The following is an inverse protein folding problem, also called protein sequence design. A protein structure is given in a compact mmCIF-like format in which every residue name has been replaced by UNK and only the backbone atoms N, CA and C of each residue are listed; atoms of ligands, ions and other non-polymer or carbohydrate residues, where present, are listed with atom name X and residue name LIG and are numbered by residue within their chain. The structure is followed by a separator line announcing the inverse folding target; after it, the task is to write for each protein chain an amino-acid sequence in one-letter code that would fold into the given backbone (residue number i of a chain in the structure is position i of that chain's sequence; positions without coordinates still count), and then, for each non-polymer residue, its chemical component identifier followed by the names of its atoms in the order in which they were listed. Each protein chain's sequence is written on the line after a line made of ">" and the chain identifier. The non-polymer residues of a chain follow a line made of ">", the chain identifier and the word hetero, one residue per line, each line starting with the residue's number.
data_IF_132411805974
#
_entry.id   IF_132411805974
#
_cell.length_a   1.000
_cell.length_b   1.000
_cell.length_c   1.000
_cell.angle_alpha   90.00
_cell.angle_beta   90.00
_cell.angle_gamma   90.00
#
_symmetry.space_group_name_H-M   'P 1'
#
loop_
_entity.id
_entity.type
_entity.pdbx_description
1 polymer ?
#
# COMPACT_ATOMS: atom_id res chain seq x y z
N UNK A 1 19.80 12.53 -6.72
CA UNK A 1 21.08 12.12 -5.37
C UNK A 1 22.27 12.57 -6.61
N UNK A 2 22.58 12.71 -7.95
CA UNK A 2 23.48 12.81 -8.77
C UNK A 2 23.95 14.76 -8.54
N UNK A 3 23.16 15.22 -8.67
CA UNK A 3 23.12 16.55 -8.33
C UNK A 3 24.28 17.03 -7.33
N UNK A 4 23.66 16.44 -5.91
CA UNK A 4 24.25 16.20 -4.80
C UNK A 4 25.72 15.65 -4.47
N UNK A 5 25.92 14.98 -5.00
CA UNK A 5 27.33 14.44 -5.09
C UNK A 5 28.68 14.92 -5.92
N UNK A 6 27.94 15.54 -7.12
CA UNK A 6 28.51 16.34 -7.77
C UNK A 6 28.65 17.64 -6.83
N UNK A 7 28.01 18.36 -6.11
CA UNK A 7 28.35 19.16 -5.70
C UNK A 7 29.14 19.03 -4.36
N UNK A 8 28.75 17.75 -3.62
CA UNK A 8 30.39 17.15 -2.63
C UNK A 8 31.47 17.01 -2.91
N UNK A 9 31.91 16.50 -4.06
CA UNK A 9 32.78 16.14 -4.71
C UNK A 9 33.27 17.58 -5.57
N UNK A 10 32.99 18.32 -6.01
CA UNK A 10 33.80 19.63 -6.30
C UNK A 10 33.30 20.60 -5.06
N UNK A 11 33.20 20.34 -4.13
CA UNK A 11 33.73 21.23 -2.84
C UNK A 11 32.62 22.35 -2.48
N UNK A 12 31.14 22.59 -3.29
CA UNK A 12 30.24 23.41 -2.81
C UNK A 12 29.57 22.91 -2.14
N UNK A 13 29.21 22.06 -1.30
CA UNK A 13 28.76 21.73 -0.36
C UNK A 13 29.87 20.60 0.36
N UNK A 14 29.75 20.95 1.78
CA UNK A 14 31.13 20.28 2.75
C UNK A 14 30.13 18.99 3.18
N UNK A 15 28.99 18.99 3.84
CA UNK A 15 28.02 17.71 4.37
C UNK A 15 26.57 18.23 3.57
N UNK A 16 25.82 17.00 3.01
CA UNK A 16 24.80 16.64 3.43
C UNK A 16 24.54 15.57 4.13
N UNK A 17 23.48 15.63 4.79
CA UNK A 17 22.65 15.05 5.81
C UNK A 17 21.71 14.12 5.36
N UNK A 18 21.25 13.69 4.49
CA UNK A 18 20.16 12.84 4.47
C UNK A 18 20.11 12.01 4.62
N UNK A 19 19.80 10.97 5.62
CA UNK A 19 19.69 9.46 6.15
C UNK A 19 19.43 8.98 4.88
N UNK A 20 20.83 8.10 4.54
CA UNK A 20 20.31 7.50 3.68
C UNK A 20 21.49 6.50 3.33
N UNK A 21 20.90 5.29 3.16
CA UNK A 21 21.84 4.25 2.27
C UNK A 21 23.05 4.83 1.55
N UNK A 22 24.35 4.50 1.58
CA UNK A 22 25.30 4.61 0.57
C UNK A 22 25.58 3.66 0.20
N UNK A 23 25.55 3.50 -1.29
CA UNK A 23 25.94 2.53 -2.11
C UNK A 23 27.59 2.25 -2.09
N UNK A 24 28.28 1.25 -2.00
CA UNK A 24 29.77 1.21 -2.35
C UNK A 24 30.21 1.41 -3.50
N UNK A 25 29.34 2.02 -5.15
CA UNK A 25 29.33 2.82 -5.98
C UNK A 25 29.37 4.34 -5.73
N UNK A 26 29.16 4.66 -4.41
CA UNK A 26 29.91 6.25 -4.63
C UNK A 26 31.39 6.41 -4.14
N UNK A 27 32.11 6.19 -4.97
CA UNK A 27 33.73 5.91 -5.53
C UNK A 27 34.72 7.46 -4.52
N UNK A 28 33.63 8.88 -5.16
CA UNK A 28 34.65 9.90 -5.14
C UNK A 28 34.08 11.02 -4.24
N UNK A 29 33.00 10.17 -3.17
CA UNK A 29 32.44 10.96 -1.72
C UNK A 29 33.04 10.48 -0.85
N UNK A 30 33.21 11.21 0.99
CA UNK A 30 33.55 10.43 1.78
C UNK A 30 32.10 10.05 2.96
N UNK A 31 31.82 9.15 3.53
CA UNK A 31 31.15 8.42 4.51
C UNK A 31 30.93 8.67 5.81
N UNK A 32 29.82 8.90 6.44
CA UNK A 32 30.24 9.23 8.15
C UNK A 32 29.12 7.60 8.60
N UNK A 33 29.04 7.21 9.50
CA UNK A 33 28.02 6.27 10.01
C UNK A 33 26.98 6.89 10.82
N UNK A 34 25.86 6.79 10.61
CA UNK A 34 25.19 7.31 11.43
C UNK A 34 24.87 6.32 12.52
N UNK A 35 25.15 5.08 12.47
CA UNK A 35 25.28 4.24 13.93
C UNK A 35 23.66 3.87 13.98
N UNK A 36 22.71 3.48 12.74
CA UNK A 36 21.16 3.75 12.83
C UNK A 36 21.23 2.80 11.87
N UNK A 37 20.33 1.46 11.74
CA UNK A 37 19.50 0.37 10.71
C UNK A 37 18.43 0.44 10.60
N UNK A 38 17.97 0.29 9.56
CA UNK A 38 16.60 0.84 8.84
C UNK A 38 16.23 -0.52 7.69
N UNK A 39 15.30 -0.70 8.19
CA UNK A 39 14.79 -1.92 7.20
C UNK A 39 14.42 -1.44 6.15
N UNK A 40 14.64 -1.66 5.61
CA UNK A 40 14.06 -1.43 3.31
C UNK A 40 13.01 -2.19 3.25
N UNK A 41 11.50 -1.27 3.03
CA UNK A 41 9.72 -2.66 2.88
C UNK A 41 9.57 -2.04 1.85
N UNK A 42 8.60 -2.66 1.21
CA UNK A 42 7.38 -2.81 0.08
C UNK A 42 6.82 -1.49 0.07
N UNK A 43 6.31 -0.52 -0.50
CA UNK A 43 5.21 0.30 -0.36
C UNK A 43 4.04 -0.34 -1.24
N UNK A 44 2.66 -0.89 -0.56
CA UNK A 44 2.11 -1.65 -1.90
C UNK A 44 0.82 -0.75 -2.22
N UNK A 45 -0.07 -0.42 -3.38
CA UNK A 45 -1.23 -0.08 -3.31
C UNK A 45 -2.40 -1.26 -2.87
N UNK A 46 -3.26 -1.18 -2.09
CA UNK A 46 -4.51 -2.19 -1.69
C UNK A 46 -4.98 -2.10 -3.49
N UNK A 47 -5.49 -3.62 -3.46
CA UNK A 47 -6.38 -3.70 -4.48
C UNK A 47 -8.09 -2.89 -4.18
N UNK A 48 -7.80 -2.09 -5.37
CA UNK A 48 -9.12 -1.22 -5.02
C UNK A 48 -10.79 -1.87 -5.90
N UNK A 49 -10.92 -3.39 -6.15
CA UNK A 49 -11.86 -3.95 -6.86
C UNK A 49 -12.63 -4.37 -5.48
N UNK A 50 -13.48 -3.46 -5.43
CA UNK A 50 -15.18 -3.40 -4.60
C UNK A 50 -16.17 -3.12 -5.78
N UNK A 51 -16.57 -3.99 -6.66
CA UNK A 51 -17.07 -3.80 -7.66
C UNK A 51 -18.83 -4.44 -7.30
N UNK A 52 -19.37 -3.91 -6.48
CA UNK A 52 -20.29 -4.06 -5.73
C UNK A 52 -21.62 -4.55 -7.02
N UNK A 53 -21.56 -4.36 -7.93
CA UNK A 53 -22.64 -5.07 -8.42
C UNK A 53 -22.53 -6.24 -9.03
N UNK A 54 -21.19 -6.58 -9.23
CA UNK A 54 -20.95 -8.22 -9.71
C UNK A 54 -20.62 -8.80 -8.03
N UNK A 55 -20.94 -8.57 -6.65
CA UNK A 55 -20.31 -8.94 -5.71
C UNK A 55 -21.75 -9.13 -5.76
N UNK A 56 -22.99 -8.46 -5.47
CA UNK A 56 -24.52 -8.79 -5.66
C UNK A 56 -25.04 -9.57 -6.31
N UNK A 57 -24.76 -9.45 -8.04
CA UNK A 57 -25.10 -11.02 -8.56
C UNK A 57 -24.28 -12.46 -8.43
N UNK A 58 -23.30 -12.24 -8.07
CA UNK A 58 -22.18 -13.42 -8.40
C UNK A 58 -22.47 -14.54 -7.27
N UNK A 59 -23.33 -14.03 -5.92
CA UNK A 59 -23.57 -15.52 -4.57
C UNK A 59 -24.30 -16.48 -5.56
N UNK A 60 -24.72 -16.46 -6.56
CA UNK A 60 -25.87 -17.32 -7.26
C UNK A 60 -25.68 -17.08 -8.95
N UNK A 61 -25.82 -18.65 -9.26
CA UNK A 61 -24.93 -18.87 -11.10
C UNK A 61 -26.61 -18.03 -11.45
N UNK A 62 -26.37 -17.82 -13.07
CA UNK A 62 -27.56 -17.55 -13.84
C UNK A 62 -28.67 -18.31 -13.66
N UNK A 63 -28.33 -19.29 -13.38
CA UNK A 63 -29.55 -20.50 -13.14
C UNK A 63 -29.96 -20.45 -12.23
N UNK A 64 -29.41 -20.40 -11.30
CA UNK A 64 -30.14 -20.14 -9.82
C UNK A 64 -31.30 -18.76 -9.73
N UNK A 65 -30.41 -17.97 -10.19
CA UNK A 65 -31.44 -16.18 -10.69
C UNK A 65 -32.29 -16.55 -11.36
N UNK A 66 -32.55 -17.66 -12.66
CA UNK A 66 -33.48 -17.73 -13.58
C UNK A 66 -34.69 -18.44 -12.42
N UNK A 67 -34.40 -19.45 -12.33
CA UNK A 67 -35.48 -20.07 -10.75
C UNK A 67 -36.12 -19.44 -9.98
N UNK A 68 -35.22 -18.54 -9.33
CA UNK A 68 -35.90 -17.29 -8.42
C UNK A 68 -36.71 -16.24 -9.10
N UNK A 69 -36.83 -16.06 -10.55
CA UNK A 69 -37.14 -15.06 -11.11
C UNK A 69 -38.64 -15.79 -11.58
N UNK A 70 -38.60 -17.18 -11.98
CA UNK A 70 -39.60 -17.89 -11.96
C UNK A 70 -40.36 -17.89 -11.19
N UNK A 71 -40.33 -18.28 -9.77
CA UNK A 71 -40.52 -18.56 -8.44
C UNK A 71 -41.18 -17.67 -8.28
N UNK A 72 -40.64 -16.19 -8.56
CA UNK A 72 -41.23 -15.05 -8.17
C UNK A 72 -42.58 -14.67 -9.27
N UNK A 73 -42.22 -15.11 -10.01
CA UNK A 73 -43.17 -14.68 -11.37
C UNK A 73 -44.43 -15.79 -10.96
N UNK A 74 -44.10 -17.17 -10.48
CA UNK A 74 -45.17 -17.85 -10.02
C UNK A 74 -46.14 -17.34 -8.71
N UNK A 75 -45.35 -16.76 -8.17
CA UNK A 75 -45.32 -16.34 -6.32
C UNK A 75 -46.37 -14.96 -7.16
N UNK A 76 -45.77 -14.33 -7.45
CA UNK A 76 -46.81 -12.92 -8.47
C UNK A 76 -48.37 -13.81 -8.57
N UNK A 77 -48.72 -14.66 -9.19
CA UNK A 77 -50.00 -15.21 -10.54
C UNK A 77 -50.84 -16.24 -9.16
N UNK A 78 -49.98 -16.79 -8.42
CA UNK A 78 -50.31 -17.40 -6.99
C UNK A 78 -51.22 -16.38 -5.67
N UNK A 79 -50.90 -15.43 -5.73
CA UNK A 79 -51.30 -14.29 -4.89
C UNK A 79 -52.50 -14.26 -4.31
N UNK A 80 -53.51 -15.15 -5.03
CA UNK A 80 -54.73 -15.72 -3.90
C UNK A 80 -54.65 -16.39 -2.79
N UNK A 81 -53.57 -17.13 -2.91
CA UNK A 81 -53.81 -18.47 -1.75
C UNK A 81 -52.15 -18.56 -1.31
N UNK A 82 -51.83 -17.48 -0.20
CA UNK A 82 -50.83 -17.44 0.27
C UNK A 82 -50.71 -19.01 1.37
N UNK A 83 -50.67 -19.89 1.17
CA UNK A 83 -49.84 -20.75 1.83
C UNK A 83 -48.86 -20.65 2.76
N UNK A 84 -48.85 -20.98 4.15
CA UNK A 84 -47.56 -21.10 4.63
C UNK A 84 -45.96 -21.03 4.17
N UNK A 85 -46.17 -22.51 3.59
CA UNK A 85 -45.35 -23.04 2.56
C UNK A 85 -44.60 -22.15 1.82
N UNK A 86 -45.15 -21.14 0.96
CA UNK A 86 -44.66 -20.11 0.04
C UNK A 86 -43.95 -19.20 0.79
N UNK A 87 -44.22 -18.51 1.96
CA UNK A 87 -43.56 -17.83 2.69
C UNK A 87 -42.22 -18.47 3.51
N UNK A 88 -42.53 -19.88 3.90
CA UNK A 88 -41.52 -20.97 4.31
C UNK A 88 -40.04 -20.94 3.68
N UNK A 89 -40.25 -21.13 2.26
CA UNK A 89 -39.50 -21.13 0.80
C UNK A 89 -39.25 -20.07 0.39
N UNK A 90 -39.84 -18.87 0.64
CA UNK A 90 -39.02 -17.38 0.45
C UNK A 90 -38.17 -17.06 1.27
N UNK A 91 -38.92 -17.44 2.97
CA UNK A 91 -37.65 -17.20 3.97
C UNK A 91 -36.44 -17.87 4.06
N UNK A 92 -36.61 -19.31 3.73
CA UNK A 92 -35.32 -19.91 3.51
C UNK A 92 -34.28 -19.60 1.95
N UNK A 93 -34.71 -19.01 1.28
CA UNK A 93 -34.11 -18.57 -0.17
C UNK A 93 -33.33 -16.77 -0.39
N UNK A 94 -34.01 -16.18 0.95
CA UNK A 94 -33.56 -14.74 1.29
C UNK A 94 -32.32 -15.05 2.51
N UNK A 95 -32.99 -16.05 3.73
CA UNK A 95 -31.49 -16.54 4.48
C UNK A 95 -30.23 -17.35 3.43
N UNK A 96 -30.70 -18.08 2.43
CA UNK A 96 -29.94 -18.94 1.99
C UNK A 96 -28.99 -17.70 1.02
N UNK A 97 -29.49 -17.08 0.55
CA UNK A 97 -28.87 -15.66 0.07
C UNK A 97 -28.01 -14.91 0.88
N UNK A 98 -28.37 -14.00 1.92
CA UNK A 98 -28.11 -13.60 2.95
C UNK A 98 -26.40 -14.20 3.55
N UNK A 99 -26.73 -15.82 3.71
CA UNK A 99 -25.32 -16.33 4.29
C UNK A 99 -24.67 -16.23 3.39
N UNK A 100 -24.89 -16.89 1.61
CA UNK A 100 -24.15 -16.12 0.59
C UNK A 100 -23.34 -15.21 0.41
N UNK A 101 -24.24 -14.01 0.53
CA UNK A 101 -23.39 -12.62 0.43
C UNK A 101 -22.78 -12.68 1.38
N UNK A 102 -22.91 -12.92 2.70
CA UNK A 102 -21.92 -12.83 3.82
C UNK A 102 -20.63 -13.41 3.84
N UNK A 103 -20.84 -14.64 3.38
CA UNK A 103 -19.37 -15.77 2.97
C UNK A 103 -18.81 -14.63 2.14
N UNK A 104 -19.53 -14.44 0.87
CA UNK A 104 -18.95 -13.99 -0.34
C UNK A 104 -18.40 -12.63 0.14
N UNK A 105 -18.73 -11.65 0.99
CA UNK A 105 -18.76 -10.41 0.89
C UNK A 105 -17.25 -10.73 2.11
N UNK A 106 -17.15 -11.32 3.02
CA UNK A 106 -16.24 -11.81 3.96
C UNK A 106 -15.18 -12.35 2.61
N UNK A 107 -15.07 -13.51 1.71
CA UNK A 107 -14.06 -13.35 0.66
C UNK A 107 -13.54 -12.38 -0.45
N UNK A 108 -14.40 -11.82 -0.29
CA UNK A 108 -13.82 -9.98 -1.33
C UNK A 108 -13.64 -9.24 -0.98
N UNK A 109 -13.70 -9.15 0.50
CA UNK A 109 -13.31 -8.40 1.31
C UNK A 109 -11.60 -8.88 1.39
N UNK A 110 -11.24 -10.31 1.20
CA UNK A 110 -10.00 -10.67 1.65
C UNK A 110 -9.54 -11.24 -0.09
N UNK A 111 -9.55 -10.82 -1.06
CA UNK A 111 -8.49 -10.85 -2.37
C UNK A 111 -7.74 -10.08 -2.03
N UNK A 112 -6.63 -11.06 -0.57
CA UNK A 112 -5.37 -10.60 0.21
C UNK A 112 -4.50 -9.88 -0.88
N UNK A 113 -4.38 -8.73 -0.37
CA UNK A 113 -3.23 -8.30 -0.64
C UNK A 113 -1.49 -8.97 -0.41
N UNK A 114 -0.94 -8.52 -1.54
CA UNK A 114 0.42 -9.42 -1.26
C UNK A 114 1.10 -9.41 0.06
N UNK A 115 1.19 -10.55 0.73
CA UNK A 115 1.85 -10.48 2.16
C UNK A 115 3.15 -11.04 2.05
N UNK A 116 3.46 -11.67 1.06
CA UNK A 116 4.84 -11.60 0.59
C UNK A 116 5.56 -11.06 -0.80
N UNK A 117 6.85 -11.29 -0.85
CA UNK A 117 7.18 -10.36 -1.86
C UNK A 117 7.12 -12.02 -3.01
N UNK A 118 6.79 -12.86 -2.68
CA UNK A 118 6.40 -14.31 -3.90
C UNK A 118 5.06 -13.80 -4.49
N UNK A 119 4.25 -13.68 -3.52
CA UNK A 119 2.93 -13.35 -3.47
C UNK A 119 2.95 -11.83 -4.48
N UNK A 120 3.59 -10.72 -4.26
CA UNK A 120 4.03 -9.77 -5.02
C UNK A 120 4.42 -10.04 -6.32
N UNK A 121 5.75 -10.91 -6.47
CA UNK A 121 6.21 -10.71 -7.73
C UNK A 121 5.33 -11.64 -8.86
N UNK A 122 3.79 -12.47 -8.11
CA UNK A 122 3.07 -12.62 -9.32
C UNK A 122 1.67 -11.91 -9.11
N UNK A 123 2.10 -10.88 -8.16
CA UNK A 123 0.69 -9.83 -8.78
C UNK A 123 1.06 -9.07 -10.16
N UNK A 124 -0.24 -8.43 -10.59
CA UNK A 124 -0.30 -7.64 -11.85
C UNK A 124 0.78 -6.36 -11.09
N UNK A 125 0.62 -6.12 -9.98
CA UNK A 125 1.28 -4.77 -9.42
C UNK A 125 2.68 -4.31 -9.97
N UNK A 126 2.55 -2.97 -11.07
CA UNK A 126 3.94 -2.47 -11.13
C UNK A 126 4.85 -1.97 -10.26
N UNK A 127 5.79 -1.89 -9.88
CA UNK A 127 6.95 -0.98 -9.41
C UNK A 127 8.14 0.14 -9.57
N UNK A 128 7.60 1.24 -9.32
CA UNK A 128 8.77 2.48 -9.27
C UNK A 128 9.92 2.11 -8.75
N UNK A 129 11.05 2.08 -9.90
CA UNK A 129 12.54 2.35 -9.60
C UNK A 129 12.92 3.36 -9.89
N UNK A 130 13.32 4.73 -9.08
CA UNK A 130 14.21 5.67 -10.27
C UNK A 130 15.82 5.08 -9.99
N UNK A 131 16.47 5.78 -11.52
CA UNK A 131 17.56 5.09 -11.61
C UNK A 131 18.93 5.06 -10.38
N UNK A 132 18.37 5.65 -9.57
CA UNK A 132 19.95 6.38 -8.56
C UNK A 132 19.54 4.85 -7.72
N UNK A 133 18.05 4.29 -7.78
CA UNK A 133 17.84 2.94 -6.74
C UNK A 133 18.40 1.70 -7.27
N UNK A 134 18.82 1.75 -8.57
CA UNK A 134 19.51 0.45 -9.29
C UNK A 134 20.34 0.01 -8.58
N UNK A 135 21.45 0.29 -8.26
CA UNK A 135 22.76 -0.36 -7.26
C UNK A 135 21.91 -1.26 -5.99
N UNK A 136 20.97 -0.37 -5.59
CA UNK A 136 20.79 -1.12 -4.27
C UNK A 136 19.28 -2.01 -4.50
N UNK A 137 19.00 -2.41 -5.86
CA UNK A 137 18.41 -3.49 -6.06
C UNK A 137 18.97 -4.80 -6.51
N UNK A 138 20.40 -4.22 -7.29
CA UNK A 138 21.23 -5.18 -7.42
C UNK A 138 21.48 -5.93 -6.14
N UNK A 139 21.83 -4.95 -5.20
CA UNK A 139 22.42 -5.78 -4.18
C UNK A 139 21.23 -6.54 -3.60
N UNK A 140 20.51 -6.95 -3.61
CA UNK A 140 19.28 -7.52 -3.05
C UNK A 140 19.38 -9.13 -3.41
N UNK A 141 20.16 -9.51 -4.46
CA UNK A 141 20.21 -10.75 -4.71
C UNK A 141 19.92 -10.47 -6.82
N UNK A 142 20.57 -11.29 -7.04
CA UNK A 142 20.12 -11.69 -8.83
C UNK A 142 18.24 -12.13 -8.91
N UNK A 143 18.12 -12.81 -8.22
CA UNK A 143 16.54 -13.70 -8.36
C UNK A 143 16.04 -12.49 -7.91
N UNK A 144 15.95 -11.96 -6.90
CA UNK A 144 15.33 -10.76 -6.22
C UNK A 144 15.41 -9.09 -7.54
N UNK A 145 16.56 -9.03 -7.94
CA UNK A 145 16.69 -8.24 -8.68
C UNK A 145 16.11 -8.33 -10.21
N UNK A 146 16.04 -9.76 -10.58
CA UNK A 146 15.64 -10.03 -11.59
C UNK A 146 13.82 -9.75 -11.92
N UNK A 147 13.16 -9.98 -11.05
CA UNK A 147 11.75 -9.98 -10.36
C UNK A 147 11.10 -8.46 -10.77
N UNK A 148 12.00 -7.42 -9.78
CA UNK A 148 11.70 -6.28 -9.89
C UNK A 148 11.83 -5.54 -11.09
N UNK A 149 13.35 -5.93 -12.07
CA UNK A 149 13.46 -5.25 -13.40
C UNK A 149 11.76 -5.70 -14.22
N UNK A 150 11.60 -7.13 -14.43
CA UNK A 150 10.18 -7.54 -15.06
C UNK A 150 8.96 -6.60 -14.74
N UNK A 151 9.08 -5.73 -13.22
CA UNK A 151 8.09 -5.04 -13.13
C UNK A 151 8.36 -3.18 -13.23
N UNK A 152 9.60 -3.10 -13.46
CA UNK A 152 9.50 -2.09 -13.81
C UNK A 152 9.31 -0.51 -13.85
N UNK A 153 8.36 0.12 -13.39
CA UNK A 153 8.63 1.48 -14.02
C UNK A 153 9.69 2.43 -13.41
N UNK A 154 9.60 3.65 -14.92
CA UNK A 154 10.64 4.74 -14.43
C UNK A 154 9.68 5.97 -14.00
N UNK A 155 10.57 6.97 -13.24
CA UNK A 155 10.09 7.69 -13.01
C UNK A 155 9.31 8.82 -14.23
N UNK A 156 9.52 8.66 -15.46
CA UNK A 156 8.68 9.60 -16.43
C UNK A 156 7.82 8.18 -16.66
N UNK A 157 7.50 7.51 -17.48
CA UNK A 157 6.29 6.80 -17.03
C UNK A 157 5.40 7.09 -16.14
N UNK A 158 6.09 6.92 -14.82
CA UNK A 158 4.83 7.04 -13.35
C UNK A 158 4.29 8.29 -13.24
N UNK A 159 4.69 9.50 -14.10
CA UNK A 159 4.24 10.99 -14.28
C UNK A 159 3.12 11.07 -14.48
N UNK A 160 2.91 9.96 -15.70
CA UNK A 160 1.83 9.89 -16.16
C UNK A 160 0.66 8.98 -15.87
N UNK A 161 0.81 8.38 -14.77
CA UNK A 161 0.05 7.49 -14.49
C UNK A 161 -0.61 8.40 -12.80
N UNK A 162 -1.89 7.29 -11.85
CA UNK A 162 -2.20 7.64 -10.96
C UNK A 162 -0.96 7.44 -9.54
N UNK A 163 -1.07 8.52 -8.78
CA UNK A 163 -0.61 8.36 -7.81
C UNK A 163 -0.38 6.78 -6.69
N UNK A 164 -1.52 6.11 -7.04
CA UNK A 164 -1.50 4.80 -6.29
C UNK A 164 -1.21 3.43 -7.14
N UNK A 165 -0.59 4.21 -8.21
CA UNK A 165 -0.62 2.76 -9.35
C UNK A 165 0.34 1.97 -9.31
N UNK A 166 1.66 1.86 -8.18
CA UNK A 166 2.99 1.38 -8.49
C UNK A 166 3.38 1.45 -6.97
N UNK A 167 3.74 -0.12 -6.30
CA UNK A 167 4.57 0.01 -5.93
C UNK A 167 5.83 0.79 -5.27
N UNK A 168 6.47 1.14 -4.43
CA UNK A 168 7.27 1.78 -3.82
C UNK A 168 8.17 1.19 -2.81
N UNK A 169 10.05 1.54 -3.24
CA UNK A 169 10.69 0.73 -2.07
C UNK A 169 11.04 2.40 -1.46
N UNK A 170 11.20 1.97 -0.03
CA UNK A 170 11.45 2.95 1.28
C UNK A 170 11.95 2.55 2.18
N UNK A 171 12.67 3.21 3.10
CA UNK A 171 12.69 2.64 4.49
C UNK A 171 11.64 2.61 5.52
N UNK A 172 11.49 1.68 6.33
CA UNK A 172 10.75 1.56 7.20
C UNK A 172 9.74 2.97 7.56
N UNK A 173 10.18 3.72 8.17
CA UNK A 173 10.31 5.23 8.96
C UNK A 173 9.41 6.54 7.86
N UNK A 174 10.20 6.10 6.84
CA UNK A 174 9.65 6.80 5.16
C UNK A 174 8.28 6.23 4.89
N UNK A 175 8.55 4.98 4.80
CA UNK A 175 7.31 3.65 4.39
C UNK A 175 6.08 4.54 5.16
N UNK A 176 6.32 4.43 7.20
CA UNK A 176 4.93 4.66 7.71
C UNK A 176 4.26 6.14 7.63
N UNK A 177 5.55 7.08 7.02
CA UNK A 177 5.29 8.56 6.98
C UNK A 177 4.00 8.31 5.40
N UNK A 178 4.58 7.71 4.19
CA UNK A 178 4.00 7.39 2.84
C UNK A 178 3.30 7.54 3.15
N UNK A 179 2.78 5.73 4.03
CA UNK A 179 1.00 5.48 4.12
C UNK A 179 0.13 6.20 4.75
N UNK A 180 0.59 7.20 5.30
CA UNK A 180 0.05 8.24 6.36
C UNK A 180 -0.61 9.50 6.19
N UNK A 181 0.28 9.82 4.46
CA UNK A 181 0.02 11.05 3.56
C UNK A 181 -1.55 11.21 3.44
N UNK A 182 -2.32 12.30 3.39
CA UNK A 182 -3.53 12.69 3.07
C UNK A 182 -3.65 12.40 1.15
N UNK A 183 -2.21 12.29 0.87
CA UNK A 183 -2.60 12.49 -0.53
C UNK A 183 -2.97 11.04 -1.01
N UNK A 184 -2.87 9.94 -0.20
CA UNK A 184 -2.92 8.36 -0.53
C UNK A 184 -4.46 7.93 0.41
N UNK A 185 -4.81 9.12 0.69
CA UNK A 185 -6.45 8.53 1.50
C UNK A 185 -7.44 8.95 0.43
N UNK A 186 -8.28 8.07 0.55
CA UNK A 186 -9.40 7.87 -0.42
C UNK A 186 -10.43 8.38 0.14
N UNK A 187 -10.77 9.99 0.06
CA UNK A 187 -11.79 10.57 0.68
C UNK A 187 -13.03 10.05 0.31
N UNK A 188 -13.83 9.34 -0.52
CA UNK A 188 -14.78 8.75 -1.11
C UNK A 188 -14.62 7.56 -0.50
N UNK A 189 -13.85 6.65 -0.39
CA UNK A 189 -13.93 5.48 0.17
C UNK A 189 -12.97 5.08 1.64
N UNK A 190 -13.36 6.49 2.38
CA UNK A 190 -13.12 6.46 3.66
C UNK A 190 -11.53 5.70 3.80
N UNK A 191 -10.59 5.65 2.86
CA UNK A 191 -9.69 4.39 3.17
C UNK A 191 -8.03 4.58 2.74
N UNK A 192 -7.17 4.15 3.76
CA UNK A 192 -5.48 4.37 2.95
C UNK A 192 -5.39 3.65 1.90
N UNK A 193 -5.07 3.86 0.55
CA UNK A 193 -4.70 3.71 -0.80
C UNK A 193 -3.30 2.39 -0.98
N UNK A 194 -2.85 3.12 -0.14
CA UNK A 194 -1.10 2.10 0.21
C UNK A 194 -0.96 1.39 1.59
N UNK A 195 -0.37 0.32 1.81
CA UNK A 195 0.11 -0.55 2.64
C UNK A 195 1.58 -0.99 2.84
N UNK A 196 2.31 -0.89 3.67
CA UNK A 196 3.28 -1.92 3.53
C UNK A 196 3.93 -3.35 3.71
N UNK A 197 4.03 -3.87 3.12
CA UNK A 197 4.52 -5.07 2.53
C UNK A 197 5.08 -5.73 3.89
N UNK A 198 4.45 -6.56 4.99
CA UNK A 198 4.97 -7.19 5.64
C UNK A 198 6.40 -7.68 5.81
N UNK A 199 6.76 -8.56 4.56
CA UNK A 199 7.94 -9.27 4.62
C UNK A 199 8.90 -7.54 4.24
N UNK A 200 10.18 -8.08 4.58
CA UNK A 200 10.86 -6.40 4.77
C UNK A 200 12.10 -7.28 3.77
N UNK A 201 12.72 -6.34 2.84
CA UNK A 201 13.71 -6.48 1.55
C UNK A 201 15.11 -7.25 2.18
N UNK A 202 15.80 -6.18 3.01
CA UNK A 202 17.18 -5.67 3.57
C UNK A 202 16.83 -4.95 4.56
N UNK A 203 18.05 -5.31 5.81
CA UNK A 203 18.44 -4.29 6.61
C UNK A 203 19.90 -3.50 6.09
N UNK A 204 19.30 -2.25 6.02
CA UNK A 204 20.69 -1.12 5.61
C UNK A 204 21.27 -0.21 6.59
N UNK A 205 22.51 -0.19 6.48
CA UNK A 205 23.17 0.97 7.62
C UNK A 205 22.95 2.38 6.99
N UNK A 206 22.37 3.54 7.71
CA UNK A 206 22.05 4.53 7.17
C UNK A 206 23.69 5.41 7.76
N UNK A 207 24.12 6.16 6.51
CA UNK A 207 25.12 7.11 6.54
C UNK A 207 24.46 8.41 6.05
N UNK A 208 25.57 9.46 6.54
CA UNK A 208 25.94 10.78 6.10
C UNK A 208 27.24 10.98 4.93
N UNK A 209 26.52 12.21 4.09
CA UNK A 209 27.81 12.07 3.05
C UNK A 209 28.20 13.42 3.17
N UNK A 210 29.92 12.74 3.05
CA UNK A 210 30.76 13.83 3.26
C UNK A 210 31.62 14.59 2.02
N UNK A 211 31.66 15.86 1.96
CA UNK A 211 33.09 16.43 0.90
C UNK A 211 34.16 15.77 1.19
N UNK A 212 35.08 14.94 0.07
CA UNK A 212 36.00 14.56 -0.01
C UNK A 212 37.49 15.26 0.91
N UNK A 213 37.38 16.62 1.40
CA UNK A 213 38.07 17.40 1.99
C UNK A 213 37.51 17.85 3.34
N UNK A 214 36.54 17.52 4.00
CA UNK A 214 35.39 17.69 5.36
C UNK A 214 36.68 17.19 6.19
N UNK A 215 37.43 18.48 6.93
CA UNK A 215 37.91 18.93 7.60
C UNK A 215 37.52 18.26 9.11
N UNK A 216 36.29 18.53 9.06
CA UNK A 216 35.57 17.86 10.78
C UNK A 216 35.24 16.75 10.54
N UNK A 217 35.86 16.46 9.93
CA UNK A 217 35.66 14.25 9.90
C UNK A 217 35.65 13.56 11.22
N UNK A 218 36.94 13.54 11.77
CA UNK A 218 37.10 12.91 12.99
C UNK A 218 36.11 13.45 13.84
N UNK A 219 35.89 14.89 14.19
CA UNK A 219 35.10 15.31 15.40
C UNK A 219 34.12 15.46 14.95
N UNK A 220 33.11 15.07 13.73
CA UNK A 220 32.03 14.78 13.15
C UNK A 220 31.36 13.39 13.60
N UNK A 221 32.44 12.35 13.42
CA UNK A 221 32.08 10.68 13.67
C UNK A 221 32.57 10.69 15.02
N UNK A 222 33.09 11.26 15.87
CA UNK A 222 32.87 11.41 17.76
C UNK A 222 31.89 12.54 17.71
N UNK A 223 31.40 13.04 17.10
CA UNK A 223 30.05 13.81 17.70
C UNK A 223 28.58 12.52 17.71
N UNK A 224 28.84 12.20 16.19
CA UNK A 224 27.77 11.13 16.00
C UNK A 224 27.85 9.51 16.94
N UNK A 225 28.88 9.68 16.83
CA UNK A 225 28.78 8.31 18.22
C UNK A 225 28.56 8.25 19.60
N UNK A 226 28.98 9.75 19.73
CA UNK A 226 28.37 10.32 21.12
C UNK A 226 26.84 10.19 21.43
N UNK A 227 26.37 10.84 20.12
CA UNK A 227 25.02 11.23 20.04
C UNK A 227 24.01 9.70 20.06
N UNK A 228 24.60 8.31 19.25
CA UNK A 228 23.98 7.37 19.65
C UNK A 228 24.36 6.74 21.14
N UNK A 229 25.38 6.67 21.42
CA UNK A 229 25.53 6.11 22.85
C UNK A 229 24.89 6.72 23.96
N UNK A 230 24.48 8.16 23.68
CA UNK A 230 23.82 8.99 25.13
C UNK A 230 22.20 8.78 25.05
N UNK A 231 21.74 7.99 23.74
CA UNK A 231 20.36 7.28 23.59
C UNK A 231 19.72 8.66 22.85
N UNK A 232 20.47 9.94 22.67
CA UNK A 232 19.29 10.96 22.11
C UNK A 232 18.53 10.61 21.15
N UNK A 233 19.20 9.99 20.07
CA UNK A 233 18.58 9.65 19.00
C UNK A 233 17.18 9.02 18.73
N UNK A 234 18.04 7.90 19.80
CA UNK A 234 16.83 6.54 20.12
C UNK A 234 15.71 7.52 20.80
N UNK A 235 15.69 8.54 21.68
CA UNK A 235 14.41 9.57 22.64
C UNK A 235 13.71 10.30 21.20
N UNK A 236 14.33 11.60 20.36
CA UNK A 236 14.06 11.72 19.31
C UNK A 236 13.44 10.59 18.57
N UNK A 237 13.45 9.45 18.05
CA UNK A 237 13.11 8.54 16.97
C UNK A 237 11.70 8.76 17.69
N UNK A 238 11.73 8.48 18.82
CA UNK A 238 10.34 7.77 19.53
C UNK A 238 9.26 9.10 19.69
N UNK A 239 9.89 10.22 20.24
CA UNK A 239 9.18 10.87 19.94
C UNK A 239 8.84 11.31 18.82
N UNK A 240 9.23 11.53 17.76
CA UNK A 240 8.65 11.73 16.62
C UNK A 240 7.68 10.93 16.22
N UNK A 241 7.71 9.27 16.59
CA UNK A 241 6.92 8.36 16.01
C UNK A 241 5.55 8.54 16.97
N UNK A 242 5.77 9.18 18.26
CA UNK A 242 4.71 9.30 19.63
C UNK A 242 3.80 10.30 18.79
N UNK A 243 4.16 11.40 18.27
CA UNK A 243 3.33 12.89 17.36
C UNK A 243 3.07 11.76 15.91
N UNK A 244 3.30 11.07 15.42
CA UNK A 244 2.95 10.23 13.83
C UNK A 244 1.72 9.54 14.50
N UNK A 245 1.84 8.72 15.50
CA UNK A 245 0.68 7.78 15.82
C UNK A 245 -0.25 8.68 16.47
N UNK A 246 -0.06 9.84 17.17
CA UNK A 246 -1.55 10.89 17.55
C UNK A 246 -2.22 10.98 16.09
N UNK A 247 -1.69 11.31 14.78
CA UNK A 247 -2.34 11.53 13.44
C UNK A 247 -3.46 10.64 13.34
N UNK A 248 -2.41 9.17 13.63
CA UNK A 248 -3.75 8.23 12.97
C UNK A 248 -4.97 7.96 13.60
N UNK A 249 -5.10 8.79 15.09
CA UNK A 249 -6.19 8.92 15.71
C UNK A 249 -7.48 9.42 14.95
N UNK A 250 -6.82 10.66 14.09
CA UNK A 250 -7.73 11.36 13.06
C UNK A 250 -8.56 11.30 11.69
N UNK A 251 -7.72 9.90 11.36
CA UNK A 251 -8.18 9.07 9.99
C UNK A 251 -8.94 8.36 10.57
N UNK A 252 -10.48 8.39 10.32
CA UNK A 252 -11.19 6.97 10.28
C UNK A 252 -10.71 6.49 9.06
N UNK A 253 -11.08 5.18 9.37
CA UNK A 253 -11.28 4.19 8.54
C UNK A 253 -12.80 4.00 8.13
N UNK A 254 -13.49 4.44 7.37
CA UNK A 254 -15.06 4.35 6.80
C UNK A 254 -14.89 2.54 6.81
N UNK A 255 -15.37 2.14 8.03
CA UNK A 255 -15.36 0.40 7.84
C UNK A 255 -16.56 -0.02 7.35
N UNK A 256 -17.90 1.18 7.39
CA UNK A 256 -18.74 0.97 6.55
C UNK A 256 -19.11 1.57 5.48
N UNK A 257 -20.00 0.46 4.49
CA UNK A 257 -20.90 0.67 3.74
C UNK A 257 -21.67 2.15 3.73
N UNK A 258 -21.34 2.77 2.60
CA UNK A 258 -21.84 4.34 2.80
C UNK A 258 -23.18 4.08 1.37
N UNK A 259 -24.08 5.04 1.55
CA UNK A 259 -25.28 5.35 0.80
C UNK A 259 -24.98 5.51 -0.69
N UNK A 260 -22.77 6.23 -0.77
CA UNK A 260 -22.43 5.92 -2.54
C UNK A 260 -22.48 4.55 -3.01
N UNK A 261 -21.86 3.60 -2.07
CA UNK A 261 -21.38 2.24 -2.38
C UNK A 261 -22.52 1.46 -3.01
N UNK A 262 -24.15 1.92 -2.87
CA UNK A 262 -25.01 1.57 -3.29
C UNK A 262 -25.98 1.90 -4.64
N UNK A 263 -24.80 2.86 -5.04
CA UNK A 263 -25.58 4.00 -6.32
C UNK A 263 -25.69 2.46 -7.73
N UNK A 264 -24.81 1.78 -7.38
CA UNK A 264 -25.42 1.14 -8.55
C UNK A 264 -26.45 0.32 -8.78
N UNK A 265 -26.39 -0.08 -7.39
CA UNK A 265 -28.08 -0.59 -6.81
C UNK A 265 -29.58 0.21 -6.80
N UNK A 266 -29.04 1.68 -6.68
CA UNK A 266 -30.38 2.56 -6.92
C UNK A 266 -30.59 2.53 -8.60
N UNK A 267 -29.65 2.58 -9.32
CA UNK A 267 -29.17 2.79 -10.45
C UNK A 267 -30.20 1.11 -11.73
N UNK A 268 -29.86 0.23 -11.26
CA UNK A 268 -30.65 -0.89 -11.36
C UNK A 268 -32.35 -0.59 -11.49
N UNK A 269 -32.43 -0.47 -10.11
CA UNK A 269 -33.80 -0.19 -9.13
C UNK A 269 -34.87 0.82 -10.36
N UNK A 270 -33.83 1.79 -10.17
CA UNK A 270 -34.58 2.92 -10.89
C UNK A 270 -35.12 3.11 -12.57
N UNK A 271 -33.93 2.14 -13.38
CA UNK A 271 -33.92 1.50 -14.96
C UNK A 271 -35.56 0.72 -14.86
N UNK A 272 -35.89 -0.28 -14.15
CA UNK A 272 -37.43 -0.75 -13.33
C UNK A 272 -38.24 0.44 -14.03
N UNK A 273 -37.89 1.46 -13.63
CA UNK A 273 -39.47 2.19 -13.02
C UNK A 273 -39.26 3.30 -14.54
N UNK A 274 -38.64 3.23 -15.90
CA UNK A 274 -38.88 3.91 -16.72
C UNK A 274 -39.43 2.83 -18.00
#
# INVERSE_FOLDING_TARGET
>A
MDLIRQRLENGTIDIHMPRAHVSRSYVNVDVAAAYEWEALVLVVPKSDQLNLTNIMLQPFTIEVWTIVLAYLLVRQMIKLLATVGVELVSFLLIEAYLAKITEFLLYCRFRSDPQTLDEFFRSPIPILIPEYMDPLVEALGPSVAANFHAKLIRPDEYAKRAASCCARIHTLPRAEYVVRMGKYFDATLGRKQLYILPEQLKIIPMSYLLGRNFAFKNSFELFLLGVHESGLIGRYVTAHRKDMAMMERNFFTKGWLTLADLLPLFVLVGAEHI
#
